data_IF_802132943800
#
_entry.id   IF_802132943800
#
_cell.length_a   1.000
_cell.length_b   1.000
_cell.length_c   1.000
_cell.angle_alpha   90.00
_cell.angle_beta   90.00
_cell.angle_gamma   90.00
#
_symmetry.space_group_name_H-M   'P 1'
#
loop_
_entity.id
_entity.type
_entity.pdbx_description
1 polymer ?
#
# COMPACT_ATOMS: atom_id res chain seq x y z
N UNK A 1 -7.09 -20.89 -4.19
CA UNK A 1 -7.30 -19.57 -4.79
C UNK A 1 -8.49 -18.48 -3.74
N UNK A 2 -8.16 -17.20 -4.26
CA UNK A 2 -8.94 -15.99 -3.23
C UNK A 2 -9.84 -14.99 -4.03
N UNK A 3 -10.77 -14.59 -3.55
CA UNK A 3 -11.98 -13.86 -4.00
C UNK A 3 -12.29 -12.69 -3.39
N UNK A 4 -12.03 -11.64 -4.26
CA UNK A 4 -12.48 -9.92 -4.07
C UNK A 4 -13.64 -9.91 -4.65
N UNK A 5 -15.08 -9.03 -3.90
CA UNK A 5 -16.20 -8.56 -4.26
C UNK A 5 -15.80 -7.18 -4.38
N UNK A 6 -16.45 -6.58 -5.32
CA UNK A 6 -16.73 -4.56 -5.04
C UNK A 6 -17.78 -4.54 -4.38
N UNK A 7 -17.84 -3.88 -3.02
CA UNK A 7 -19.14 -3.76 -2.67
C UNK A 7 -19.04 -1.92 -2.25
N UNK A 8 -18.64 -1.59 -3.04
CA UNK A 8 -18.68 0.22 -3.34
C UNK A 8 -17.70 1.19 -3.36
N UNK A 9 -18.08 2.04 -3.00
CA UNK A 9 -17.01 3.43 -2.80
C UNK A 9 -16.30 3.95 -1.45
N UNK A 10 -16.09 2.97 -0.85
CA UNK A 10 -15.55 2.91 0.77
C UNK A 10 -13.95 3.26 0.50
N UNK A 11 -13.32 3.29 -0.27
CA UNK A 11 -12.02 3.12 -0.64
C UNK A 11 -11.38 4.60 -0.78
N UNK A 12 -9.94 5.01 -0.57
CA UNK A 12 -9.90 6.57 -0.52
C UNK A 12 -10.26 7.75 -1.62
N UNK A 13 -10.92 8.39 -1.37
CA UNK A 13 -11.13 9.55 -2.83
C UNK A 13 -12.34 8.66 -3.59
N UNK A 14 -13.14 8.20 -2.46
CA UNK A 14 -14.42 7.52 -3.11
C UNK A 14 -13.96 6.30 -4.51
N UNK A 15 -12.88 5.68 -3.92
CA UNK A 15 -12.81 4.82 -4.75
C UNK A 15 -13.40 3.55 -4.64
N UNK A 16 -13.12 2.36 -5.44
CA UNK A 16 -13.62 1.20 -4.99
C UNK A 16 -13.40 0.66 -3.22
N UNK A 17 -14.12 -0.27 -2.79
CA UNK A 17 -13.95 -0.84 -1.85
C UNK A 17 -14.36 -2.11 -2.05
N UNK A 18 -13.94 -3.08 -1.24
CA UNK A 18 -13.78 -4.79 -2.06
C UNK A 18 -14.23 -5.78 -0.34
N UNK A 19 -14.84 -6.90 -0.74
CA UNK A 19 -14.67 -7.72 0.30
C UNK A 19 -13.85 -8.80 -0.16
N UNK A 20 -13.09 -9.34 0.90
CA UNK A 20 -11.61 -9.93 0.49
C UNK A 20 -12.21 -11.80 0.86
N UNK A 21 -11.85 -12.71 0.43
CA UNK A 21 -12.56 -13.75 0.67
C UNK A 21 -11.30 -14.79 0.63
N UNK A 22 -11.05 -15.51 1.24
CA UNK A 22 -9.85 -16.85 1.49
C UNK A 22 -10.48 -18.03 1.40
N UNK A 23 -9.88 -18.99 0.15
CA UNK A 23 -10.45 -20.40 0.55
C UNK A 23 -10.30 -21.07 1.75
N UNK A 24 -11.15 -21.90 1.90
CA UNK A 24 -10.82 -22.81 3.29
C UNK A 24 -10.98 -23.97 2.97
N UNK A 25 -9.91 -24.88 2.77
CA UNK A 25 -9.71 -26.14 2.72
C UNK A 25 -10.87 -26.95 3.39
N UNK A 26 -10.63 -26.82 4.57
CA UNK A 26 -11.31 -27.89 5.33
C UNK A 26 -12.69 -27.57 5.66
N UNK A 27 -13.61 -26.44 5.51
CA UNK A 27 -14.76 -26.24 5.32
C UNK A 27 -15.18 -25.99 3.54
N UNK A 28 -13.96 -26.33 2.76
CA UNK A 28 -14.49 -26.01 1.69
C UNK A 28 -15.54 -24.94 1.34
N UNK A 29 -15.04 -24.05 1.68
CA UNK A 29 -16.23 -22.66 1.29
C UNK A 29 -14.85 -21.34 1.12
N UNK A 30 -15.40 -20.48 0.76
CA UNK A 30 -15.29 -19.20 1.09
C UNK A 30 -14.97 -18.16 1.94
N UNK A 31 -14.31 -17.97 2.83
CA UNK A 31 -14.81 -17.22 4.36
C UNK A 31 -14.03 -16.01 4.19
N UNK A 32 -14.86 -14.95 4.33
CA UNK A 32 -14.68 -13.36 4.65
C UNK A 32 -13.28 -13.24 5.44
N UNK A 33 -12.43 -12.49 5.07
CA UNK A 33 -11.07 -11.97 5.62
C UNK A 33 -11.51 -10.56 6.23
N UNK A 34 -11.51 -10.10 7.52
CA UNK A 34 -12.10 -8.66 7.37
C UNK A 34 -11.02 -7.82 7.54
N UNK A 35 -10.31 -8.13 7.91
CA UNK A 35 -8.62 -7.71 8.02
C UNK A 35 -8.21 -7.21 6.44
N UNK A 36 -8.37 -7.73 5.45
CA UNK A 36 -7.82 -7.73 4.45
C UNK A 36 -9.14 -6.92 3.77
N UNK A 37 -10.06 -7.10 4.07
CA UNK A 37 -10.97 -5.85 3.25
C UNK A 37 -10.98 -4.65 3.89
N UNK A 38 -10.68 -4.40 5.26
CA UNK A 38 -10.18 -2.70 5.05
C UNK A 38 -9.31 -2.70 4.81
N UNK A 39 -8.30 -3.63 3.92
CA UNK A 39 -6.97 -2.82 3.80
C UNK A 39 -7.27 -2.40 2.12
N UNK A 40 -8.55 -2.14 1.67
CA UNK A 40 -9.17 -1.69 0.70
C UNK A 40 -10.81 -0.27 0.82
N UNK A 41 -10.61 -0.16 2.50
CA UNK A 41 -11.34 1.23 2.74
C UNK A 41 -10.60 2.08 3.08
N UNK A 42 -11.27 3.19 3.42
CA UNK A 42 -10.70 4.43 4.04
C UNK A 42 -9.68 4.89 3.55
N UNK A 43 -8.52 5.02 3.80
CA UNK A 43 -7.46 6.06 2.79
C UNK A 43 -6.76 4.87 1.79
N UNK A 44 -7.33 4.04 1.83
CA UNK A 44 -6.70 3.01 0.72
C UNK A 44 -7.21 3.21 -0.48
N UNK A 45 -6.38 3.39 -1.67
CA UNK A 45 -6.64 3.25 -3.01
C UNK A 45 -7.32 2.36 -3.52
N UNK A 46 -8.07 1.86 -3.70
CA UNK A 46 -9.06 0.16 -3.88
C UNK A 46 -8.20 -1.13 -3.82
N UNK A 47 -8.08 -2.29 -4.64
CA UNK A 47 -7.65 -3.44 -4.12
C UNK A 47 -6.34 -3.29 -3.87
N UNK A 48 -5.75 -3.62 -2.89
CA UNK A 48 -4.26 -4.27 -2.91
C UNK A 48 -3.67 -4.89 -4.00
N UNK A 49 -2.47 -4.36 -4.16
CA UNK A 49 -1.26 -5.50 -5.18
C UNK A 49 -0.87 -6.55 -4.38
N UNK A 50 -1.29 -7.39 -5.29
CA UNK A 50 -0.43 -9.12 -4.62
C UNK A 50 1.36 -9.23 -5.71
N UNK A 51 1.99 -9.11 -4.45
CA UNK A 51 3.65 -9.17 -5.21
C UNK A 51 3.85 -10.43 -4.82
N UNK A 52 3.15 -11.52 -5.84
CA UNK A 52 3.58 -13.20 -5.60
C UNK A 52 4.93 -13.64 -5.81
N UNK A 53 5.65 -12.36 -6.04
CA UNK A 53 7.31 -13.34 -5.81
C UNK A 53 8.10 -13.01 -4.77
N UNK A 54 7.37 -12.06 -3.82
CA UNK A 54 8.05 -11.52 -2.86
C UNK A 54 6.85 -11.92 -1.51
N UNK A 55 6.06 -12.70 -1.94
CA UNK A 55 4.75 -12.91 -0.45
C UNK A 55 4.56 -11.65 0.02
N UNK A 56 4.07 -10.65 -0.53
CA UNK A 56 3.57 -9.38 0.18
C UNK A 56 2.53 -8.93 -0.85
N UNK A 57 1.21 -8.49 0.27
CA UNK A 57 0.48 -7.44 -0.12
C UNK A 57 1.17 -5.99 0.18
N UNK A 58 0.36 -5.27 -1.25
CA UNK A 58 0.84 -4.04 -0.88
C UNK A 58 -0.22 -2.85 -1.21
N UNK A 59 -0.04 -2.00 -0.46
CA UNK A 59 -1.53 -0.56 -0.19
C UNK A 59 -1.24 0.47 -0.76
N UNK A 60 -1.43 1.26 -1.04
CA UNK A 60 -1.27 2.42 -1.69
C UNK A 60 -2.20 3.38 -0.75
N UNK A 61 -1.69 4.69 -0.21
CA UNK A 61 -2.37 5.78 0.20
C UNK A 61 -2.11 6.71 -0.13
N UNK A 62 -2.71 8.14 -0.61
CA UNK A 62 -2.27 9.87 -0.71
C UNK A 62 -2.97 10.26 0.06
N UNK A 63 -2.07 11.77 0.76
CA UNK A 63 -2.66 13.04 1.34
C UNK A 63 -2.53 13.79 0.41
N UNK A 64 -4.16 14.51 -0.69
CA UNK A 64 -3.35 15.45 -1.57
C UNK A 64 -2.89 15.23 -2.65
N UNK A 65 -1.69 15.98 -3.15
CA UNK A 65 -1.29 15.88 -4.53
C UNK A 65 0.47 15.58 -3.97
N UNK A 66 0.59 15.41 -2.86
CA UNK A 66 2.07 15.59 -2.40
C UNK A 66 2.35 14.71 -1.43
N UNK A 67 1.64 13.65 -0.59
CA UNK A 67 2.02 12.55 0.45
C UNK A 67 1.30 11.56 -0.62
N UNK A 68 2.44 10.72 -0.34
CA UNK A 68 1.66 8.97 -1.04
C UNK A 68 2.77 8.20 -0.19
N UNK A 69 1.82 7.20 0.52
CA UNK A 69 2.03 6.09 1.41
C UNK A 69 2.10 4.57 0.73
N UNK A 70 3.66 3.46 0.66
CA UNK A 70 3.06 2.46 0.20
C UNK A 70 3.56 1.22 1.19
N UNK A 71 2.48 0.80 1.70
CA UNK A 71 3.04 -0.35 3.03
C UNK A 71 2.53 -1.84 2.09
N UNK A 72 3.88 -2.25 2.70
CA UNK A 72 3.51 -3.75 2.29
C UNK A 72 3.62 -4.71 3.59
N UNK A 73 2.32 -6.03 3.42
CA UNK A 73 2.37 -6.85 4.44
C UNK A 73 2.81 -7.81 4.22
N UNK A 74 2.76 -8.76 5.01
CA UNK A 74 3.14 -10.50 4.84
C UNK A 74 1.48 -11.22 5.57
N UNK A 75 1.41 -12.40 5.28
CA UNK A 75 -0.04 -12.82 5.82
C UNK A 75 0.59 -13.90 7.18
N UNK A 76 0.15 -13.71 8.15
CA UNK A 76 0.47 -14.88 8.85
C UNK A 76 -0.56 -15.22 9.20
N UNK A 77 -1.20 -16.69 9.28
CA UNK A 77 -2.13 -17.48 9.79
C UNK A 77 -3.35 -16.69 9.11
N UNK A 78 -3.30 -16.23 7.93
CA UNK A 78 -4.14 -15.38 7.01
C UNK A 78 -4.29 -13.50 7.50
N UNK A 79 -3.78 -13.62 8.39
CA UNK A 79 -4.12 -11.96 8.71
C UNK A 79 -2.64 -11.14 8.49
N UNK A 80 -2.91 -10.21 7.93
CA UNK A 80 -1.48 -8.81 7.46
C UNK A 80 -0.94 -8.31 8.30
N UNK A 81 -0.04 -8.36 8.04
CA UNK A 81 1.00 -7.50 9.45
C UNK A 81 1.75 -6.89 8.24
N UNK A 82 2.27 -5.65 8.99
CA UNK A 82 2.91 -4.46 8.29
C UNK A 82 4.31 -4.75 8.61
N UNK A 83 5.39 -4.97 7.22
CA UNK A 83 6.73 -5.22 7.41
C UNK A 83 7.36 -4.37 6.69
N UNK A 84 6.60 -3.30 5.93
CA UNK A 84 7.36 -2.20 5.01
C UNK A 84 6.58 -0.99 4.87
N UNK A 85 7.00 -0.09 5.20
CA UNK A 85 6.57 1.47 4.54
C UNK A 85 7.19 2.42 4.19
N UNK A 86 6.77 2.55 3.03
CA UNK A 86 7.52 3.91 2.45
C UNK A 86 6.17 5.28 2.61
N UNK A 87 7.27 6.10 2.50
CA UNK A 87 6.55 7.79 2.28
C UNK A 87 7.17 8.35 1.58
N UNK A 88 6.46 8.89 0.94
CA UNK A 88 6.64 10.36 0.04
C UNK A 88 6.15 11.68 -0.10
N UNK A 89 6.82 12.34 0.19
CA UNK A 89 6.33 13.63 0.67
C UNK A 89 7.07 14.62 -0.23
N UNK A 90 6.27 15.12 -1.22
CA UNK A 90 7.00 16.57 -2.42
C UNK A 90 7.00 17.93 -1.39
N UNK A 91 8.27 18.24 -1.38
CA UNK A 91 8.40 19.53 -1.41
C UNK A 91 9.32 20.90 -2.03
N UNK A 92 8.71 22.01 -1.44
CA UNK A 92 9.52 23.02 -2.41
C UNK A 92 9.41 22.52 -3.97
N UNK A 93 9.07 23.85 -4.88
CA UNK A 93 9.15 23.94 -6.04
C UNK A 93 9.73 25.22 -6.08
N UNK A 94 10.46 24.91 -7.80
CA UNK A 94 11.20 25.78 -8.01
C UNK A 94 11.37 25.63 -9.66
N UNK A 95 11.88 26.39 -10.57
CA UNK A 95 12.45 26.53 -12.02
C UNK A 95 12.71 25.44 -12.37
N UNK A 96 13.45 24.43 -11.78
CA UNK A 96 14.34 23.37 -11.80
C UNK A 96 13.17 21.72 -11.01
N UNK A 97 12.85 22.10 -10.58
CA UNK A 97 12.14 21.02 -10.11
C UNK A 97 10.98 21.05 -8.78
N UNK A 98 11.28 19.99 -8.21
CA UNK A 98 10.94 19.89 -6.70
C UNK A 98 12.13 18.77 -6.13
N UNK A 99 11.70 18.89 -4.70
CA UNK A 99 12.37 17.64 -3.87
C UNK A 99 10.82 16.80 -3.16
N UNK A 100 11.89 15.44 -3.05
CA UNK A 100 11.22 14.29 -2.62
C UNK A 100 12.00 14.14 -1.32
N UNK A 101 11.03 13.62 -0.46
CA UNK A 101 11.13 13.54 0.82
C UNK A 101 11.13 12.20 0.55
N UNK A 102 11.88 10.67 0.79
CA UNK A 102 11.49 9.44 1.07
C UNK A 102 12.62 9.07 1.98
N UNK A 103 10.83 8.29 3.18
CA UNK A 103 11.00 7.98 4.26
C UNK A 103 10.71 5.79 4.73
N UNK A 104 11.58 5.56 4.75
CA UNK A 104 11.45 3.87 4.61
C UNK A 104 11.61 3.38 6.10
N UNK A 105 10.29 2.47 6.03
CA UNK A 105 10.56 2.12 7.41
C UNK A 105 10.39 0.10 6.77
N UNK A 106 11.40 -0.04 7.73
CA UNK A 106 11.04 -1.70 7.17
C UNK A 106 11.49 -2.69 8.31
N UNK A 107 10.77 -3.64 8.73
CA UNK A 107 10.88 -4.49 10.21
C UNK A 107 12.16 -5.30 9.35
N UNK A 108 12.82 -5.43 10.19
CA UNK A 108 14.31 -6.13 10.19
C UNK A 108 14.85 -7.28 11.19
N UNK A 109 14.56 -8.50 11.31
CA UNK A 109 14.92 -9.00 12.36
C UNK A 109 13.83 -8.76 13.70
N UNK A 110 12.81 -8.05 13.48
CA UNK A 110 11.80 -7.88 14.64
C UNK A 110 12.05 -6.58 14.98
N UNK A 111 12.80 -5.71 14.18
CA UNK A 111 13.19 -4.29 14.87
C UNK A 111 12.58 -3.74 13.56
N UNK A 112 11.99 -2.36 13.66
CA UNK A 112 12.17 -1.37 12.84
C UNK A 112 13.21 -0.49 12.37
N UNK A 113 13.70 -0.40 11.08
CA UNK A 113 14.96 0.48 10.75
C UNK A 113 13.90 1.19 9.82
N UNK A 114 14.39 2.60 10.00
CA UNK A 114 13.71 3.93 9.08
C UNK A 114 15.12 4.41 8.32
N UNK A 115 15.28 4.77 7.41
CA UNK A 115 16.02 5.42 6.52
C UNK A 115 15.25 6.58 5.83
N UNK A 116 16.08 7.66 5.62
CA UNK A 116 15.41 8.37 5.07
C UNK A 116 16.53 9.20 3.35
N UNK A 117 16.12 9.53 2.43
CA UNK A 117 16.41 10.12 1.62
C UNK A 117 16.12 11.32 0.82
N UNK A 118 16.54 12.25 0.34
CA UNK A 118 16.19 12.92 -0.81
C UNK A 118 16.44 13.05 -2.24
N UNK A 119 15.07 13.42 -3.16
CA UNK A 119 15.25 13.27 -4.60
C UNK A 119 15.12 14.29 -4.91
N UNK A 120 15.43 14.19 -5.89
CA UNK A 120 15.20 15.63 -6.90
C UNK A 120 14.36 15.46 -8.21
N UNK A 121 12.89 15.82 -8.55
CA UNK A 121 12.52 15.41 -9.32
C UNK A 121 12.68 16.90 -10.41
N UNK A 122 13.25 16.50 -12.08
CA UNK A 122 13.02 17.59 -12.64
C UNK A 122 12.05 17.95 -13.35
N UNK A 123 11.53 19.76 -13.22
CA UNK A 123 10.63 19.97 -14.07
C UNK A 123 10.24 19.34 -15.28
N UNK A 124 11.86 19.64 -16.35
CA UNK A 124 11.43 19.20 -17.98
C UNK A 124 10.97 18.02 -18.03
N UNK A 125 10.80 17.04 -17.40
CA UNK A 125 10.02 15.41 -17.26
C UNK A 125 11.97 14.15 -17.15
N UNK A 126 11.68 13.41 -17.25
CA UNK A 126 12.42 12.52 -17.10
C UNK A 126 13.35 12.64 -18.49
N UNK A 127 14.45 12.74 -18.41
CA UNK A 127 15.46 12.41 -19.01
C UNK A 127 16.31 11.23 -19.13
N UNK A 128 15.73 10.77 -20.50
CA UNK A 128 16.03 9.39 -20.83
C UNK A 128 17.20 9.65 -21.32
#
# INVERSE_FOLDING_TARGET
EDLAVCTGREGGYGGPSYNVYLFNKESNKFIENKRLSRLTEGVYLGLFFVDSKRKRLVTFSKSGCCYHETEKYKLGNNKPFLVEKIIEEASGSDDAGYDVLVTTRRLINGKWVKRVRKEKINKGGPKS
#
